data_IF_136113621234
#
_entry.id   IF_136113621234
#
_cell.length_a   1.000
_cell.length_b   1.000
_cell.length_c   1.000
_cell.angle_alpha   90.00
_cell.angle_beta   90.00
_cell.angle_gamma   90.00
#
_symmetry.space_group_name_H-M   'P 1'
#
loop_
_entity.id
_entity.type
_entity.pdbx_description
1 polymer ?
#
# COMPACT_ATOMS: atom_id res chain seq x y z
N UNK A 1 -8.00 -9.91 -19.45
CA UNK A 1 -7.51 -10.25 -18.29
C UNK A 1 -8.24 -9.60 -16.86
N UNK A 2 -8.48 -10.62 -16.11
CA UNK A 2 -8.75 -9.65 -14.91
C UNK A 2 -7.79 -10.84 -13.78
N UNK A 3 -6.64 -9.06 -12.96
CA UNK A 3 -5.81 -9.54 -12.30
C UNK A 3 -5.92 -9.64 -11.00
N UNK A 4 -6.64 -10.88 -10.63
CA UNK A 4 -6.97 -11.22 -9.73
C UNK A 4 -5.71 -11.97 -8.15
N UNK A 5 -5.84 -11.23 -7.46
CA UNK A 5 -4.02 -11.38 -6.66
C UNK A 5 -4.55 -12.60 -5.67
N UNK A 6 -5.19 -13.56 -5.51
CA UNK A 6 -5.49 -14.52 -4.85
C UNK A 6 -4.58 -15.44 -4.81
N UNK A 7 -3.81 -16.01 -6.04
CA UNK A 7 -2.90 -16.45 -6.29
C UNK A 7 -0.63 -15.72 -5.93
N UNK A 8 -1.24 -14.58 -5.63
CA UNK A 8 0.21 -13.85 -5.65
C UNK A 8 -0.15 -14.09 -4.09
N UNK A 9 -1.66 -13.74 -3.17
CA UNK A 9 -1.29 -13.98 -2.08
C UNK A 9 -0.62 -14.63 -0.94
N UNK A 10 -1.33 -15.84 -2.14
CA UNK A 10 -0.96 -17.63 -1.59
C UNK A 10 0.19 -17.64 -1.34
N UNK A 11 0.68 -17.77 -2.93
CA UNK A 11 2.87 -18.01 -3.03
C UNK A 11 2.96 -16.84 -2.04
N UNK A 12 2.96 -15.24 -2.25
CA UNK A 12 3.80 -14.20 -0.89
C UNK A 12 3.67 -15.01 0.21
N UNK A 13 2.43 -15.28 0.53
CA UNK A 13 2.50 -15.89 2.12
C UNK A 13 3.30 -17.23 2.29
N UNK A 14 3.39 -18.26 1.29
CA UNK A 14 4.16 -19.10 2.12
C UNK A 14 5.93 -18.98 1.97
N UNK A 15 5.87 -17.52 1.03
CA UNK A 15 7.23 -16.98 1.09
C UNK A 15 7.80 -16.30 2.35
N UNK A 16 7.24 -15.81 2.49
CA UNK A 16 7.07 -15.04 4.10
C UNK A 16 7.15 -15.64 5.10
N UNK A 17 6.35 -16.79 5.26
CA UNK A 17 6.59 -18.50 6.18
C UNK A 17 7.87 -18.36 6.22
N UNK A 18 8.00 -19.04 5.10
CA UNK A 18 9.70 -19.45 5.24
C UNK A 18 10.42 -18.64 5.46
N UNK A 19 10.40 -17.24 5.42
CA UNK A 19 11.49 -16.21 5.72
C UNK A 19 11.49 -16.48 7.65
N UNK A 20 10.36 -16.36 7.53
CA UNK A 20 10.12 -15.99 9.63
C UNK A 20 10.55 -17.07 9.99
N UNK A 21 10.26 -18.65 9.32
CA UNK A 21 10.87 -19.65 9.66
C UNK A 21 12.68 -19.57 9.97
N UNK A 22 13.44 -19.09 9.35
CA UNK A 22 14.86 -18.84 9.19
C UNK A 22 15.49 -17.44 9.88
N UNK A 23 14.64 -17.03 10.40
CA UNK A 23 14.88 -16.03 11.16
C UNK A 23 15.24 -16.36 12.79
N UNK A 24 15.98 -15.58 13.30
CA UNK A 24 16.87 -15.95 14.79
C UNK A 24 15.62 -16.11 16.02
N UNK A 25 14.97 -14.46 15.68
CA UNK A 25 14.06 -14.07 16.51
C UNK A 25 12.38 -14.09 15.88
N UNK A 26 11.51 -13.99 16.59
CA UNK A 26 10.07 -14.18 15.71
C UNK A 26 9.89 -12.48 15.64
N UNK A 27 9.45 -12.04 14.33
CA UNK A 27 9.54 -10.57 14.28
C UNK A 27 8.07 -10.39 14.77
N UNK A 28 8.54 -8.70 15.35
CA UNK A 28 7.16 -7.78 16.03
C UNK A 28 6.74 -7.32 15.89
N UNK A 29 5.19 -6.81 15.14
CA UNK A 29 4.80 -5.54 14.66
C UNK A 29 4.41 -5.02 15.43
N UNK A 30 4.13 -4.06 15.56
CA UNK A 30 2.97 -3.18 16.55
C UNK A 30 2.55 -1.89 15.45
N UNK A 31 1.08 -2.10 16.77
CA UNK A 31 -0.14 -1.19 15.49
C UNK A 31 -0.54 -0.38 16.53
N UNK A 32 -0.21 0.65 16.19
CA UNK A 32 -0.80 2.04 16.90
C UNK A 32 -2.17 2.24 16.45
N UNK A 33 -3.09 2.13 16.68
CA UNK A 33 -4.93 2.68 16.22
C UNK A 33 -5.34 3.56 17.24
N UNK A 34 -5.80 4.60 16.71
CA UNK A 34 -6.51 5.64 17.68
C UNK A 34 -8.13 5.39 17.07
N UNK A 35 -9.10 4.94 17.69
CA UNK A 35 -10.66 4.88 17.19
C UNK A 35 -10.71 5.87 16.22
N UNK A 36 -11.32 5.42 15.24
CA UNK A 36 -11.53 5.81 13.93
C UNK A 36 -13.29 5.52 13.56
N UNK A 37 -13.28 4.69 12.25
CA UNK A 37 -14.25 4.05 11.55
C UNK A 37 -14.08 2.94 11.41
N UNK A 38 -15.48 2.05 11.41
CA UNK A 38 -15.33 0.40 11.11
C UNK A 38 -14.88 -0.03 10.27
N UNK A 39 -14.58 0.26 8.92
CA UNK A 39 -13.61 0.48 7.93
C UNK A 39 -11.76 0.05 8.56
N UNK A 40 -11.42 1.02 9.14
CA UNK A 40 -10.37 0.88 9.50
C UNK A 40 -9.84 -0.49 10.51
N UNK A 41 -11.33 -0.45 11.82
CA UNK A 41 -10.88 -1.52 12.69
C UNK A 41 -11.06 -2.96 11.75
N UNK A 42 -12.14 -3.08 11.05
CA UNK A 42 -11.92 -4.46 9.91
C UNK A 42 -10.61 -4.98 9.30
N UNK A 43 -10.16 -3.89 8.76
CA UNK A 43 -8.44 -3.71 8.21
C UNK A 43 -7.67 -3.85 9.25
N UNK A 44 -7.35 -3.34 10.37
CA UNK A 44 -6.32 -3.75 11.53
C UNK A 44 -6.83 -5.41 11.81
N UNK A 45 -7.86 -5.42 11.96
CA UNK A 45 -8.59 -6.51 12.61
C UNK A 45 -7.77 -8.15 11.33
N UNK A 46 -7.74 -7.46 10.48
CA UNK A 46 -7.12 -8.47 9.40
C UNK A 46 -5.89 -8.40 8.86
N UNK A 47 -5.48 -7.33 9.38
CA UNK A 47 -3.94 -7.10 9.46
C UNK A 47 -3.19 -7.84 10.66
N UNK A 48 -4.09 -8.09 11.97
CA UNK A 48 -3.35 -9.01 12.91
C UNK A 48 -3.32 -10.32 12.54
N UNK A 49 -4.80 -10.83 11.83
CA UNK A 49 -5.13 -12.47 11.63
C UNK A 49 -3.90 -12.43 10.83
N UNK A 50 -3.50 -12.03 9.21
CA UNK A 50 -2.17 -12.36 8.30
C UNK A 50 -0.86 -12.24 9.40
N UNK A 51 -0.42 -11.27 10.01
CA UNK A 51 0.41 -11.68 10.55
C UNK A 51 0.65 -12.96 11.20
N UNK A 52 -0.73 -13.42 12.18
CA UNK A 52 -0.69 -14.34 13.33
C UNK A 52 -0.48 -15.39 12.56
N UNK A 53 -1.26 -15.46 10.90
CA UNK A 53 -0.87 -16.41 9.87
C UNK A 53 0.45 -17.00 9.08
N UNK A 54 1.23 -15.73 9.18
CA UNK A 54 2.72 -15.90 8.74
C UNK A 54 3.58 -15.81 10.09
N UNK A 55 3.31 -16.41 10.71
CA UNK A 55 4.38 -16.35 12.45
C UNK A 55 5.06 -15.08 12.59
N UNK A 56 4.47 -13.66 12.45
CA UNK A 56 4.78 -12.42 13.19
C UNK A 56 3.84 -12.47 14.00
N UNK A 57 4.55 -11.68 15.37
CA UNK A 57 3.83 -10.99 16.81
C UNK A 57 2.96 -9.82 16.40
N UNK A 58 2.27 -9.66 17.43
CA UNK A 58 1.59 -8.28 17.35
C UNK A 58 1.19 -7.65 19.19
N UNK A 59 1.80 -6.79 18.61
CA UNK A 59 1.69 -5.61 19.80
C UNK A 59 0.36 -4.49 19.52
N UNK A 60 -0.30 -4.75 19.88
CA UNK A 60 -1.88 -3.74 19.25
C UNK A 60 -1.81 -2.96 20.34
N UNK A 61 -1.97 -1.47 20.03
CA UNK A 61 -1.98 -0.55 20.94
C UNK A 61 -3.22 0.73 20.46
N UNK A 62 -4.22 0.77 21.13
CA UNK A 62 -5.66 1.16 20.97
C UNK A 62 -6.09 2.01 21.29
N UNK A 63 -5.84 3.46 21.50
CA UNK A 63 -6.50 4.56 21.79
C UNK A 63 -7.83 5.35 21.44
N UNK A 64 -8.54 5.90 22.11
CA UNK A 64 -9.74 6.28 22.12
C UNK A 64 -9.50 7.55 20.96
N UNK A 65 -10.80 8.27 20.59
CA UNK A 65 -10.70 9.28 19.50
C UNK A 65 -10.34 10.69 20.35
N UNK A 66 -10.10 10.81 21.66
CA UNK A 66 -9.48 12.07 22.36
C UNK A 66 -8.31 12.03 22.57
N UNK A 67 -7.83 11.03 22.34
CA UNK A 67 -6.31 10.74 22.91
C UNK A 67 -5.12 12.25 22.06
N UNK A 68 -4.72 12.60 22.95
CA UNK A 68 -3.92 13.75 22.77
C UNK A 68 -3.08 13.35 21.64
N UNK A 69 -1.66 14.37 21.60
CA UNK A 69 -0.44 14.12 20.49
C UNK A 69 0.44 13.56 21.64
N UNK A 70 0.76 14.06 22.92
CA UNK A 70 1.72 13.75 23.52
C UNK A 70 1.92 12.35 24.09
N UNK A 71 0.48 11.95 24.71
CA UNK A 71 0.23 10.23 25.17
C UNK A 71 0.37 9.26 23.51
N UNK A 72 0.37 9.93 22.43
CA UNK A 72 0.78 8.98 20.82
C UNK A 72 2.50 9.23 20.60
N UNK A 73 3.34 10.36 21.00
CA UNK A 73 4.30 10.48 20.92
C UNK A 73 4.87 9.90 21.92
N UNK A 74 4.66 9.97 23.25
CA UNK A 74 5.35 9.02 24.32
C UNK A 74 5.49 7.88 24.17
N UNK A 75 4.67 6.47 23.31
CA UNK A 75 3.96 5.20 22.97
C UNK A 75 5.14 5.17 21.81
N UNK A 76 5.10 5.97 20.57
CA UNK A 76 6.01 6.12 19.21
C UNK A 76 7.50 5.84 19.94
N UNK A 77 7.82 7.17 21.14
CA UNK A 77 9.33 6.78 21.85
C UNK A 77 9.57 5.35 22.24
N UNK A 78 8.66 4.55 23.06
CA UNK A 78 8.84 3.71 23.53
C UNK A 78 9.20 2.59 22.87
N UNK A 79 7.70 2.82 21.89
CA UNK A 79 8.67 1.37 21.01
C UNK A 79 9.38 1.63 20.26
N UNK A 80 9.82 2.91 19.51
CA UNK A 80 11.81 3.18 19.05
C UNK A 80 12.32 2.22 19.44
N UNK A 81 12.44 2.35 20.88
CA UNK A 81 13.18 2.39 22.19
C UNK A 81 13.27 0.26 22.37
N UNK A 82 12.27 0.03 22.02
CA UNK A 82 11.93 -1.62 22.48
C UNK A 82 12.54 -2.29 21.84
N UNK A 83 13.87 -2.90 21.70
CA UNK A 83 14.49 -3.97 20.83
C UNK A 83 13.64 -4.84 20.68
N UNK A 84 12.73 -5.37 21.25
CA UNK A 84 12.10 -6.65 20.80
C UNK A 84 10.76 -6.48 19.42
N UNK A 85 10.32 -4.72 19.60
CA UNK A 85 9.42 -4.44 18.37
C UNK A 85 10.53 -4.56 17.20
N UNK A 86 9.65 -4.66 15.88
CA UNK A 86 10.49 -5.32 14.51
C UNK A 86 10.36 -4.02 13.99
N UNK A 87 8.94 -3.56 13.78
CA UNK A 87 9.04 -2.36 12.88
C UNK A 87 7.38 -1.87 13.56
N UNK A 88 6.93 -1.01 13.74
CA UNK A 88 5.70 -0.78 13.57
C UNK A 88 4.95 -0.01 12.59
N UNK A 89 3.32 0.31 12.87
CA UNK A 89 3.07 1.75 12.16
C UNK A 89 1.67 2.17 12.35
N UNK A 90 1.76 3.15 12.40
CA UNK A 90 0.76 4.18 12.51
C UNK A 90 -0.46 4.37 11.61
N UNK A 91 -1.85 3.87 11.77
CA UNK A 91 -2.86 3.09 11.34
C UNK A 91 -3.93 4.86 10.95
N UNK A 92 -3.89 4.88 9.62
CA UNK A 92 -4.10 6.07 9.12
C UNK A 92 -5.53 5.95 8.80
N UNK A 93 -6.62 7.13 8.27
CA UNK A 93 -6.00 8.06 8.75
C UNK A 93 -6.54 8.43 10.15
N UNK A 94 -5.77 9.58 10.67
CA UNK A 94 -5.95 10.08 12.48
C UNK A 94 -7.19 10.99 12.45
N UNK A 95 -7.57 11.33 13.63
CA UNK A 95 -9.00 12.21 13.95
C UNK A 95 -8.00 13.60 13.95
N UNK A 96 -9.02 14.15 13.47
CA UNK A 96 -8.23 15.75 12.80
C UNK A 96 -7.67 16.40 13.65
N UNK A 97 -7.53 16.42 14.78
CA UNK A 97 -6.87 17.00 15.94
C UNK A 97 -5.46 16.76 16.27
N UNK A 98 -5.37 15.75 15.61
CA UNK A 98 -3.87 14.69 15.76
C UNK A 98 -3.15 15.04 13.91
N UNK A 99 -1.30 15.52 14.47
CA UNK A 99 -1.19 15.66 13.21
C UNK A 99 -0.28 14.25 12.49
N UNK A 100 -1.37 14.03 11.60
CA UNK A 100 -0.49 12.64 10.48
C UNK A 100 0.97 12.72 10.74
N UNK A 101 1.33 14.15 9.63
CA UNK A 101 2.39 13.92 9.49
C UNK A 101 3.76 14.09 10.69
N UNK A 102 3.52 14.30 11.36
CA UNK A 102 4.38 14.62 12.56
C UNK A 102 4.71 13.59 13.21
N UNK A 103 3.38 12.83 13.64
CA UNK A 103 3.47 11.75 14.11
C UNK A 103 4.21 10.71 13.69
N UNK A 104 3.84 10.46 12.37
CA UNK A 104 4.20 9.37 11.36
C UNK A 104 5.73 9.77 11.21
N UNK A 105 6.32 10.71 11.25
CA UNK A 105 7.77 11.05 11.45
C UNK A 105 8.83 10.81 12.51
N UNK A 106 7.77 10.80 14.04
CA UNK A 106 8.33 10.67 15.25
C UNK A 106 8.95 9.13 15.20
N UNK A 107 8.26 8.12 13.89
CA UNK A 107 8.57 6.78 13.86
C UNK A 107 10.13 6.48 13.58
N UNK A 108 10.96 5.92 13.60
CA UNK A 108 12.41 5.52 13.25
C UNK A 108 12.31 5.35 12.29
N UNK A 109 13.19 5.65 10.98
CA UNK A 109 13.17 5.09 9.86
C UNK A 109 13.40 3.40 9.68
N UNK A 110 13.76 3.07 10.20
CA UNK A 110 14.42 1.70 9.99
C UNK A 110 13.17 0.65 10.51
N UNK A 111 12.07 1.07 11.41
CA UNK A 111 11.35 0.49 12.36
C UNK A 111 10.03 1.21 11.32
N UNK A 112 9.79 1.71 10.13
CA UNK A 112 8.63 2.39 9.78
C UNK A 112 7.88 1.14 8.59
N UNK A 113 7.26 0.40 8.88
CA UNK A 113 6.88 -0.88 7.81
C UNK A 113 5.99 0.12 6.69
N UNK A 114 5.27 1.73 7.21
CA UNK A 114 4.53 1.40 6.48
C UNK A 114 5.29 2.71 5.02
N UNK A 115 6.49 2.53 5.65
CA UNK A 115 7.28 3.83 4.17
C UNK A 115 6.86 4.96 4.35
N UNK A 116 6.51 5.67 5.32
CA UNK A 116 5.78 7.26 5.48
C UNK A 116 6.89 8.51 5.94
N UNK A 117 7.75 7.79 6.81
CA UNK A 117 9.24 9.03 7.03
C UNK A 117 9.35 9.30 5.71
N UNK A 118 9.72 11.02 6.21
CA UNK A 118 10.69 11.64 5.23
C UNK A 118 11.82 11.01 4.81
N UNK A 119 12.53 9.62 5.90
CA UNK A 119 13.62 9.68 5.50
C UNK A 119 13.54 8.22 4.46
N UNK A 120 12.39 7.20 4.61
CA UNK A 120 12.01 6.21 3.72
C UNK A 120 11.54 6.94 2.40
N UNK A 121 10.90 7.98 2.35
CA UNK A 121 10.46 8.91 1.28
C UNK A 121 11.23 9.20 0.55
N UNK A 122 12.40 9.99 0.98
CA UNK A 122 13.41 10.71 0.29
C UNK A 122 14.56 9.71 0.05
N UNK A 123 14.92 8.51 0.87
CA UNK A 123 15.71 7.55 -0.15
C UNK A 123 15.08 7.02 -1.24
N UNK A 124 13.65 6.82 -1.18
CA UNK A 124 13.18 6.25 -2.27
C UNK A 124 13.11 6.96 -3.62
N UNK A 125 12.81 8.45 -3.26
CA UNK A 125 13.26 9.14 -4.68
C UNK A 125 15.11 9.41 -4.89
N UNK A 126 15.97 9.21 -4.00
CA UNK A 126 17.14 8.73 -4.51
C UNK A 126 17.79 7.97 -5.00
N UNK A 127 16.80 6.75 -4.79
CA UNK A 127 16.83 4.98 -5.66
C UNK A 127 17.78 4.55 -4.32
N UNK A 128 18.09 5.23 -2.78
CA UNK A 128 18.81 4.53 -2.03
C UNK A 128 17.46 3.00 -1.67
N UNK A 129 18.43 2.30 -0.80
CA UNK A 129 17.89 1.23 0.13
C UNK A 129 17.15 1.98 1.31
N UNK A 130 15.80 1.14 1.48
CA UNK A 130 14.70 2.31 2.33
C UNK A 130 13.38 1.20 2.71
N UNK A 131 12.55 1.54 3.37
CA UNK A 131 10.95 0.34 3.24
C UNK A 131 10.62 1.43 2.18
N UNK A 132 9.68 0.91 1.69
CA UNK A 132 8.52 1.14 0.73
C UNK A 132 7.02 1.46 0.83
N UNK A 133 6.32 2.21 0.48
CA UNK A 133 5.25 2.17 0.90
C UNK A 133 4.09 1.04 0.66
N UNK A 134 3.79 0.45 1.53
CA UNK A 134 2.81 -0.70 1.24
C UNK A 134 1.88 -0.83 -0.04
N UNK A 135 0.94 -0.27 -0.70
CA UNK A 135 0.14 -0.15 -1.36
C UNK A 135 0.92 -0.19 -2.75
N UNK A 136 2.33 0.96 -3.26
CA UNK A 136 2.94 1.04 -4.49
C UNK A 136 3.71 0.20 -4.60
N UNK A 137 4.22 -0.81 -3.25
CA UNK A 137 5.35 -2.14 -3.23
C UNK A 137 3.65 -3.07 -4.18
N UNK A 138 2.87 -3.78 -2.95
CA UNK A 138 1.72 -4.17 -3.67
C UNK A 138 1.90 -4.18 -5.35
N UNK A 139 1.44 -3.06 -5.46
CA UNK A 139 1.14 -2.59 -7.01
C UNK A 139 2.13 -3.02 -7.94
N UNK A 140 3.50 -2.97 -7.68
CA UNK A 140 4.18 -3.44 -8.52
C UNK A 140 4.37 -4.61 -8.14
N UNK A 141 4.70 -5.42 -7.06
CA UNK A 141 4.62 -6.88 -7.20
C UNK A 141 3.49 -7.29 -7.99
N UNK A 142 2.22 -7.05 -7.93
CA UNK A 142 1.47 -7.74 -8.67
C UNK A 142 1.67 -7.52 -10.31
N UNK A 143 1.96 -6.29 -10.81
CA UNK A 143 2.30 -6.48 -11.76
C UNK A 143 2.97 -6.89 -12.21
N UNK A 144 4.14 -7.27 -11.96
CA UNK A 144 5.38 -8.29 -12.06
C UNK A 144 4.78 -9.71 -12.13
N UNK A 145 3.84 -10.21 -11.01
CA UNK A 145 3.42 -11.83 -10.85
C UNK A 145 2.45 -11.86 -12.28
N UNK A 146 2.00 -10.38 -12.69
CA UNK A 146 1.25 -10.74 -13.96
C UNK A 146 1.88 -10.89 -14.98
N UNK A 147 3.21 -10.63 -15.05
CA UNK A 147 4.19 -10.26 -15.86
C UNK A 147 4.24 -8.87 -17.14
N UNK A 148 3.12 -8.20 -16.22
CA UNK A 148 3.04 -7.30 -16.97
C UNK A 148 4.21 -5.87 -17.26
N UNK A 149 4.69 -6.00 -18.79
CA UNK A 149 6.09 -5.17 -18.93
C UNK A 149 5.26 -3.52 -18.71
N UNK A 150 6.68 -3.27 -17.97
CA UNK A 150 6.33 -1.68 -17.27
C UNK A 150 7.99 -0.97 -18.18
N UNK A 151 8.85 -1.52 -18.34
CA UNK A 151 10.02 -1.07 -18.97
C UNK A 151 9.92 -0.32 -20.34
N UNK A 152 9.42 0.82 -20.51
CA UNK A 152 9.24 2.16 -21.82
C UNK A 152 8.15 2.51 -21.98
N UNK A 153 6.99 1.97 -20.91
CA UNK A 153 5.60 1.76 -20.94
C UNK A 153 5.00 3.18 -20.52
N UNK A 154 4.23 4.12 -20.85
CA UNK A 154 3.26 5.41 -20.51
C UNK A 154 2.57 4.84 -19.51
N UNK A 155 2.73 5.24 -18.03
CA UNK A 155 1.86 5.16 -17.26
C UNK A 155 1.36 6.39 -16.49
N UNK A 156 0.35 6.16 -16.43
CA UNK A 156 -0.72 7.26 -16.10
C UNK A 156 -1.45 6.87 -14.30
N UNK A 157 -0.37 7.84 -13.55
CA UNK A 157 -1.13 7.93 -11.65
C UNK A 157 -2.34 8.56 -11.86
N UNK A 158 -3.44 8.59 -11.31
CA UNK A 158 -4.98 9.25 -10.98
C UNK A 158 -4.59 9.22 -9.43
N UNK A 159 -3.49 9.94 -9.13
CA UNK A 159 -3.50 10.25 -7.30
C UNK A 159 -2.14 11.25 -7.58
N UNK A 160 -1.86 11.87 -6.54
CA UNK A 160 -1.01 13.06 -5.73
C UNK A 160 -0.94 12.85 -4.70
N UNK A 161 -1.21 11.70 -3.76
CA UNK A 161 -1.05 11.37 -2.59
C UNK A 161 0.43 11.39 -2.12
N UNK A 162 0.86 11.37 -0.68
CA UNK A 162 2.38 10.36 -0.18
C UNK A 162 2.12 9.68 -0.06
N UNK A 163 0.94 8.74 -0.35
CA UNK A 163 0.94 7.24 0.76
C UNK A 163 0.81 6.52 -0.68
N UNK A 164 0.21 7.13 -1.49
CA UNK A 164 0.10 6.15 -2.65
C UNK A 164 0.89 6.64 -4.10
N UNK A 165 0.52 8.01 -4.42
CA UNK A 165 0.84 8.07 -5.86
C UNK A 165 2.60 8.82 -6.03
N UNK A 166 2.98 9.43 -5.15
CA UNK A 166 4.17 9.82 -5.09
C UNK A 166 5.19 8.93 -5.34
N UNK A 167 4.93 8.31 -4.15
CA UNK A 167 6.19 6.59 -4.09
C UNK A 167 5.77 5.86 -5.11
N UNK A 168 4.21 5.54 -5.52
CA UNK A 168 4.27 5.09 -6.87
C UNK A 168 4.81 5.38 -8.17
N UNK A 169 4.44 6.72 -8.28
CA UNK A 169 5.62 7.38 -9.55
C UNK A 169 7.09 7.30 -9.44
N UNK A 170 7.80 7.23 -8.20
CA UNK A 170 9.26 6.47 -8.36
C UNK A 170 9.55 5.30 -8.28
N UNK A 171 8.27 4.11 -7.84
CA UNK A 171 8.64 2.72 -7.91
C UNK A 171 8.63 2.74 -10.09
N UNK A 172 7.65 3.42 -10.58
CA UNK A 172 7.59 3.13 -12.15
C UNK A 172 8.88 3.51 -12.56
N UNK A 173 9.80 4.72 -12.03
CA UNK A 173 10.76 5.36 -12.69
C UNK A 173 11.62 4.60 -13.02
N UNK A 174 12.02 3.29 -11.37
CA UNK A 174 12.84 2.56 -11.41
C UNK A 174 12.63 1.31 -12.05
N UNK A 175 11.39 1.29 -12.53
CA UNK A 175 11.36 0.13 -13.79
C UNK A 175 11.38 0.22 -14.99
N UNK A 176 11.61 1.73 -15.03
CA UNK A 176 12.04 2.13 -16.48
C UNK A 176 11.26 2.43 -17.03
N UNK A 177 9.78 2.68 -16.39
CA UNK A 177 8.89 3.74 -17.09
C UNK A 177 8.48 4.93 -17.35
N UNK A 178 7.70 5.76 -18.00
CA UNK A 178 7.80 6.93 -18.15
C UNK A 178 6.28 7.17 -17.31
N UNK A 179 6.53 8.62 -16.11
CA UNK A 179 5.38 8.43 -15.44
C UNK A 179 4.28 9.95 -15.78
N UNK A 180 3.12 9.77 -15.36
CA UNK A 180 2.69 11.12 -16.04
C UNK A 180 1.83 10.79 -14.00
N UNK A 181 1.56 12.12 -13.64
CA UNK A 181 0.78 12.12 -11.90
C UNK A 181 -0.37 13.17 -12.48
N UNK A 182 -1.42 12.46 -12.74
CA UNK A 182 -2.75 13.52 -12.28
C UNK A 182 -3.57 13.32 -11.04
N UNK A 183 -4.01 14.97 -10.90
CA UNK A 183 -4.71 15.06 -9.82
C UNK A 183 -5.94 15.64 -9.94
N UNK A 184 -6.86 16.33 -9.47
CA UNK A 184 -7.86 17.31 -9.37
C UNK A 184 -8.05 18.42 -10.61
N UNK A 185 -6.99 18.90 -10.75
CA UNK A 185 -6.71 20.18 -11.09
C UNK A 185 -6.14 19.66 -12.83
N UNK A 186 -6.25 18.27 -12.96
CA UNK A 186 -5.38 18.35 -14.63
C UNK A 186 -6.14 18.19 -15.52
N UNK A 187 -5.89 18.95 -16.54
CA UNK A 187 -6.65 19.25 -17.72
C UNK A 187 -6.29 18.25 -18.65
N UNK A 188 -7.58 17.75 -19.59
CA UNK A 188 -7.87 16.90 -20.59
C UNK A 188 -7.31 15.10 -20.07
N UNK A 189 -7.94 14.82 -18.64
CA UNK A 189 -7.90 13.95 -18.05
C UNK A 189 -8.12 12.11 -19.18
N UNK A 190 -8.94 12.55 -19.64
CA UNK A 190 -9.66 11.36 -20.17
C UNK A 190 -8.64 11.37 -21.64
N UNK A 191 -8.00 12.02 -22.10
CA UNK A 191 -6.93 12.16 -23.49
C UNK A 191 -5.73 11.43 -22.60
N UNK A 192 -5.50 11.92 -21.29
CA UNK A 192 -3.96 11.42 -21.18
C UNK A 192 -4.30 9.49 -20.69
N UNK A 193 -6.06 9.21 -20.03
CA UNK A 193 -6.23 8.15 -20.13
C UNK A 193 -5.49 7.21 -21.51
N UNK A 194 -6.55 7.76 -22.61
CA UNK A 194 -6.22 7.08 -23.61
C UNK A 194 -5.10 6.77 -24.08
N UNK A 195 -3.89 7.37 -23.76
CA UNK A 195 -2.43 7.33 -24.27
C UNK A 195 -1.53 6.53 -23.37
N UNK A 196 -2.15 5.98 -22.30
CA UNK A 196 -1.59 5.35 -21.56
C UNK A 196 -1.53 3.99 -21.50
N UNK A 197 -0.49 3.56 -21.26
CA UNK A 197 -0.11 2.13 -21.58
C UNK A 197 -0.67 1.32 -19.74
N UNK A 198 -0.69 2.13 -19.25
CA UNK A 198 -0.92 1.31 -17.39
C UNK A 198 -1.23 2.54 -17.06
N UNK A 199 -2.72 2.38 -16.63
CA UNK A 199 -3.55 3.49 -15.76
C UNK A 199 -3.65 3.08 -14.46
N UNK A 200 -3.03 3.65 -13.54
CA UNK A 200 -3.25 3.70 -11.69
C UNK A 200 -4.31 4.76 -10.98
N UNK A 201 -5.39 4.13 -11.04
CA UNK A 201 -6.36 5.25 -10.30
C UNK A 201 -7.33 4.88 -8.73
N UNK A 202 -6.09 6.23 -8.28
CA UNK A 202 -6.61 5.44 -6.37
C UNK A 202 -7.71 7.64 -6.13
N UNK A 203 -8.84 7.57 -6.65
CA UNK A 203 -9.10 8.72 -6.23
C UNK A 203 -10.34 8.72 -4.87
N UNK A 204 -10.57 7.19 -4.66
CA UNK A 204 -11.69 6.90 -3.45
C UNK A 204 -13.01 7.55 -3.87
N UNK A 205 -13.34 7.40 -5.55
CA UNK A 205 -14.69 7.79 -5.86
C UNK A 205 -15.51 6.70 -6.83
N UNK A 206 -16.27 6.20 -6.11
CA UNK A 206 -17.19 5.10 -6.91
C UNK A 206 -17.46 5.58 -8.69
N UNK A 207 -17.05 4.29 -9.38
CA UNK A 207 -17.39 4.85 -10.89
C UNK A 207 -17.16 5.81 -11.10
N UNK A 208 -15.82 5.97 -11.21
CA UNK A 208 -15.31 7.16 -11.38
C UNK A 208 -14.82 7.14 -12.73
N UNK A 209 -14.26 6.25 -13.17
CA UNK A 209 -13.69 5.29 -14.51
C UNK A 209 -14.50 4.65 -15.58
N UNK A 210 -14.65 4.82 -16.40
CA UNK A 210 -15.98 3.48 -17.01
C UNK A 210 -15.03 2.68 -18.21
N UNK A 211 -15.85 2.35 -19.09
CA UNK A 211 -15.31 1.53 -20.38
C UNK A 211 -15.04 2.37 -21.26
N UNK A 212 -15.37 3.40 -21.69
CA UNK A 212 -15.17 4.09 -22.82
C UNK A 212 -14.35 4.84 -22.24
N UNK A 213 -13.62 5.28 -21.02
CA UNK A 213 -12.49 6.00 -20.78
C UNK A 213 -11.43 5.12 -21.49
N UNK A 214 -11.00 3.87 -21.39
CA UNK A 214 -9.91 3.25 -21.67
C UNK A 214 -10.03 2.52 -23.32
N UNK A 215 -8.32 2.68 -23.97
CA UNK A 215 -8.42 1.85 -25.10
C UNK A 215 -7.87 0.73 -25.07
N UNK A 216 -8.16 -0.38 -26.38
CA UNK A 216 -7.44 -1.77 -26.09
C UNK A 216 -6.03 -2.42 -25.68
N UNK A 217 -5.61 -2.83 -24.91
CA UNK A 217 -4.63 -3.24 -24.50
C UNK A 217 -3.95 -2.35 -22.90
N UNK A 218 -4.75 -1.67 -22.68
CA UNK A 218 -4.76 -0.90 -21.62
C UNK A 218 -4.68 -1.69 -20.00
N UNK A 219 -3.82 -1.37 -19.51
CA UNK A 219 -3.47 -2.19 -18.09
C UNK A 219 -3.81 -1.06 -16.95
N UNK A 220 -5.05 -1.74 -16.67
CA UNK A 220 -6.17 -1.40 -15.58
C UNK A 220 -5.75 -1.71 -13.94
N UNK A 221 -5.16 -0.93 -13.14
CA UNK A 221 -4.55 -0.79 -11.46
C UNK A 221 -5.94 -0.35 -11.01
N UNK A 222 -6.71 -0.45 -10.36
CA UNK A 222 -8.14 0.26 -9.70
C UNK A 222 -7.29 -0.08 -8.06
N UNK A 223 -7.46 0.90 -7.19
CA UNK A 223 -6.54 0.97 -5.91
C UNK A 223 -8.27 1.48 -5.31
N UNK A 224 -8.91 2.20 -5.86
CA UNK A 224 -10.11 2.57 -4.99
C UNK A 224 -10.85 1.78 -4.04
N UNK A 225 -11.38 1.86 -2.98
CA UNK A 225 -11.95 1.47 -1.87
C UNK A 225 -13.30 2.06 -1.46
N UNK A 226 -14.28 2.03 -1.91
CA UNK A 226 -15.44 2.55 -1.64
C UNK A 226 -16.65 1.42 -1.53
N UNK A 227 -17.70 2.20 -1.25
CA UNK A 227 -19.08 1.24 -0.41
C UNK A 227 -20.33 1.89 -1.31
N UNK A 228 -20.85 1.11 -1.51
CA UNK A 228 -22.16 1.95 -2.41
C UNK A 228 -23.01 0.55 -1.99
N UNK A 229 -24.19 1.11 -1.53
CA UNK A 229 -25.54 0.28 -1.05
C UNK A 229 -24.62 -1.02 -0.02
N UNK A 230 -23.91 -0.38 0.88
CA UNK A 230 -23.62 -1.73 1.42
C UNK A 230 -22.06 -2.47 0.55
N UNK A 231 -21.85 -2.43 -0.33
CA UNK A 231 -21.06 -3.22 -1.40
C UNK A 231 -19.90 -2.74 -1.35
N UNK A 232 -18.61 -3.53 -1.69
CA UNK A 232 -17.67 -2.91 -1.57
C UNK A 232 -16.82 -3.02 -3.43
N UNK A 233 -16.98 -1.47 -3.78
CA UNK A 233 -16.14 -1.05 -5.11
C UNK A 233 -15.34 -0.38 -5.55
N UNK A 234 -14.56 -0.19 -6.39
CA UNK A 234 -13.46 0.83 -6.93
C UNK A 234 -13.76 1.95 -7.32
N UNK A 235 -13.04 2.46 -8.17
CA UNK A 235 -13.06 3.75 -8.94
C UNK A 235 -13.62 3.42 -9.78
N UNK A 236 -12.99 1.99 -10.45
CA UNK A 236 -13.24 1.78 -12.04
C UNK A 236 -14.92 1.36 -11.58
N UNK A 237 -16.13 1.34 -12.87
CA UNK A 237 -16.95 0.81 -12.75
C UNK A 237 -17.44 -0.44 -12.79
N UNK A 238 -17.57 -0.95 -12.00
CA UNK A 238 -17.99 -2.90 -11.75
C UNK A 238 -18.41 -3.39 -12.99
N UNK A 239 -19.80 -2.82 -13.16
CA UNK A 239 -20.57 -3.26 -14.33
C UNK A 239 -20.04 -3.26 -15.49
N UNK A 240 -18.19 -2.62 -15.71
CA UNK A 240 -18.06 -2.44 -16.97
C UNK A 240 -16.94 -3.49 -17.21
N UNK A 241 -16.95 -4.44 -15.86
CA UNK A 241 -15.28 -5.24 -15.75
C UNK A 241 -15.85 -6.46 -16.78
N UNK A 242 -16.56 -7.12 -17.34
CA UNK A 242 -16.94 -8.07 -17.78
C UNK A 242 -15.83 -7.54 -19.18
N UNK A 243 -16.87 -6.33 -19.52
CA UNK A 243 -15.97 -5.65 -21.14
C UNK A 243 -14.65 -5.66 -21.04
N UNK A 244 -14.37 -4.66 -19.58
CA UNK A 244 -12.53 -4.27 -19.74
C UNK A 244 -11.61 -5.39 -20.24
N UNK A 245 -12.41 -6.94 -18.67
CA UNK A 245 -11.40 -7.60 -19.01
C UNK A 245 -11.58 -8.65 -20.02
N UNK A 246 -12.23 -8.29 -21.36
CA UNK A 246 -11.67 -9.29 -22.42
C UNK A 246 -10.82 -8.32 -23.63
N UNK A 247 -10.38 -6.96 -23.51
CA UNK A 247 -9.81 -6.29 -23.70
C UNK A 247 -8.54 -5.41 -23.24
N UNK A 248 -8.70 -5.39 -21.86
CA UNK A 248 -7.73 -4.98 -21.05
C UNK A 248 -6.93 -5.93 -19.70
N UNK A 249 -6.09 -5.59 -19.24
CA UNK A 249 -5.96 -6.14 -17.84
C UNK A 249 -6.55 -5.29 -16.86
N UNK A 250 -7.15 -5.52 -15.61
CA UNK A 250 -8.02 -5.13 -14.49
C UNK A 250 -7.64 -5.79 -13.60
N UNK A 251 -7.48 -4.91 -12.02
CA UNK A 251 -7.45 -5.21 -11.49
C UNK A 251 -8.78 -5.58 -10.29
N UNK A 252 -9.05 -6.50 -10.13
CA UNK A 252 -10.97 -6.26 -9.12
C UNK A 252 -10.71 -5.55 -8.10
N UNK A 253 -11.95 -4.97 -7.71
CA UNK A 253 -11.64 -4.76 -6.19
C UNK A 253 -13.72 -5.17 -5.73
N UNK A 254 -13.95 -6.17 -5.07
CA UNK A 254 -12.67 -7.03 -4.35
C UNK A 254 -11.85 -7.58 -4.52
N UNK A 255 -10.65 -8.11 -4.23
CA UNK A 255 -9.97 -9.21 -4.84
C UNK A 255 -8.84 -8.86 -5.79
N UNK A 256 -8.07 -7.14 -5.41
CA UNK A 256 -7.16 -6.65 -6.26
C UNK A 256 -5.98 -6.29 -5.25
N UNK A 257 -5.64 -5.02 -5.75
CA UNK A 257 -4.78 -4.03 -4.61
C UNK A 257 -4.89 -4.27 -3.21
N UNK A 258 -5.81 -4.21 -2.68
CA UNK A 258 -6.31 -3.98 -1.42
C UNK A 258 -5.67 -5.51 -0.44
N UNK A 259 -5.42 -6.26 -1.27
CA UNK A 259 -4.58 -8.00 -0.96
C UNK A 259 -3.86 -7.76 -0.87
N UNK A 260 -2.18 -7.09 -2.04
CA UNK A 260 -1.58 -7.37 -2.20
C UNK A 260 -0.66 -6.21 -1.17
N UNK A 261 -1.31 -4.93 -0.78
CA UNK A 261 -0.99 -4.04 0.29
C UNK A 261 -0.76 -4.87 1.11
N UNK A 262 -1.25 -5.47 2.27
CA UNK A 262 -1.46 -6.30 3.20
C UNK A 262 -0.17 -7.22 3.09
N UNK A 263 0.11 -7.64 2.03
CA UNK A 263 1.29 -9.10 1.87
C UNK A 263 2.77 -7.86 1.90
N UNK A 264 2.40 -6.61 1.41
CA UNK A 264 3.53 -5.83 1.22
C UNK A 264 3.41 -5.32 3.06
N UNK A 265 2.92 -5.23 4.10
CA UNK A 265 3.19 -5.11 5.27
C UNK A 265 3.78 -6.02 5.88
N UNK A 266 3.50 -7.23 5.55
CA UNK A 266 3.76 -8.14 6.27
C UNK A 266 5.86 -8.70 5.67
N UNK A 267 5.47 -8.26 4.44
CA UNK A 267 6.96 -8.72 3.77
C UNK A 267 7.87 -7.30 4.54
N UNK A 268 7.34 -6.21 4.22
CA UNK A 268 8.58 -5.19 5.11
C UNK A 268 8.83 -5.48 6.68
N UNK A 269 8.12 -6.31 7.47
CA UNK A 269 7.98 -6.60 8.50
C UNK A 269 9.70 -7.93 8.51
N UNK A 270 9.20 -8.42 7.75
CA UNK A 270 10.09 -9.62 7.60
C UNK A 270 11.35 -9.01 7.35
N UNK A 271 11.30 -8.00 5.99
CA UNK A 271 12.85 -7.62 5.25
C UNK A 271 13.47 -6.41 6.64
N UNK A 272 12.51 -6.13 7.07
CA UNK A 272 13.00 -5.10 8.44
C UNK A 272 14.17 -6.05 9.28
N UNK A 273 13.35 -7.65 10.29
CA UNK A 273 14.00 -8.64 10.87
C UNK A 273 15.60 -8.95 10.00
N UNK A 274 14.82 -9.13 8.85
CA UNK A 274 16.72 -10.04 8.12
C UNK A 274 17.58 -8.78 8.23
N UNK A 275 17.42 -7.79 8.25
CA UNK A 275 18.53 -6.15 8.21
C UNK A 275 19.00 -6.40 9.64
N UNK A 276 18.12 -6.30 10.30
CA UNK A 276 18.49 -6.06 11.87
C UNK A 276 19.44 -7.43 12.53
N UNK A 277 19.18 -8.32 11.88
CA UNK A 277 20.25 -9.66 11.94
C UNK A 277 20.99 -10.11 11.37
N UNK A 278 21.37 -9.35 10.02
CA UNK A 278 22.59 -8.76 9.26
C UNK A 278 23.46 -7.48 9.53
N UNK A 279 23.66 -6.99 10.75
CA UNK A 279 23.98 -5.80 11.21
C UNK A 279 23.23 -4.43 11.06
N UNK A 280 22.16 -4.15 10.62
CA UNK A 280 21.30 -2.97 10.31
C UNK A 280 21.73 -2.32 9.38
N UNK A 281 20.83 -0.89 8.77
CA UNK A 281 21.32 -0.25 8.15
C UNK A 281 22.47 0.63 7.75
#
# INVERSE_FOLDING_TARGET
>A
MLMNAKMYVEIKMEQIKARVLELDKTPKLAIIQVEGNSASDKYVSNKMKKCAEAGIDVKFCYYGKEVDSETLEDKIQELNNDPDITGMLLQLPLPKHLDEHYLTNLIAPEKDVDGFTIYNTGALSLGMDCNIACTPKGIIDLLRFFQIQMVGRDVLIINDSNIVGKPLAQLFLREGATVTVAHKRTQDLKDKIKRADIVVVAVGIANFLHNEDFTYGTTIVDVGINFVDGKMCGDVCKADYEDLSRRCNLTPVPGGVGQTTLMSVLDNVVTIAERNENGGM
#
